data_IF_461557441426
#
_entry.id   IF_461557441426
#
_cell.length_a   1.000
_cell.length_b   1.000
_cell.length_c   1.000
_cell.angle_alpha   90.00
_cell.angle_beta   90.00
_cell.angle_gamma   90.00
#
_symmetry.space_group_name_H-M   'P 1'
#
loop_
_entity.id
_entity.type
_entity.pdbx_description
1 polymer ?
#
# COMPACT_ATOMS: atom_id res chain seq x y z
N UNK A 1 -22.00 62.00 40.18
CA UNK A 1 -22.29 61.98 38.28
C UNK A 1 -22.63 60.63 38.24
N UNK A 2 -22.85 59.20 38.24
CA UNK A 2 -22.45 57.90 37.92
C UNK A 2 -23.22 57.85 36.46
N UNK A 3 -22.28 57.24 35.20
CA UNK A 3 -22.84 57.32 33.86
C UNK A 3 -23.22 55.27 34.36
N UNK A 4 -24.42 54.90 33.89
CA UNK A 4 -24.62 52.86 33.91
C UNK A 4 -24.39 53.45 32.74
N UNK A 5 -23.22 52.39 32.11
CA UNK A 5 -23.34 51.69 30.93
C UNK A 5 -24.52 50.52 30.74
N UNK A 6 -25.25 50.78 30.01
CA UNK A 6 -26.12 49.69 29.77
C UNK A 6 -25.71 48.90 28.55
N UNK A 7 -25.18 47.68 28.64
CA UNK A 7 -25.26 46.99 27.84
C UNK A 7 -26.07 46.03 27.62
N UNK A 8 -26.69 46.05 26.19
CA UNK A 8 -27.69 45.98 25.81
C UNK A 8 -26.87 44.26 25.42
N UNK A 9 -27.68 43.45 25.85
CA UNK A 9 -27.12 42.13 25.47
C UNK A 9 -28.49 41.48 24.61
N UNK A 10 -27.80 41.98 23.38
CA UNK A 10 -28.93 41.17 22.05
C UNK A 10 -28.57 40.07 22.02
N UNK A 11 -29.11 38.98 22.68
CA UNK A 11 -29.47 37.91 22.86
C UNK A 11 -30.51 37.86 22.06
N UNK A 12 -29.95 37.14 20.42
CA UNK A 12 -30.28 36.88 19.38
C UNK A 12 -30.90 35.14 19.64
N UNK A 13 -32.31 35.84 20.40
CA UNK A 13 -32.66 34.36 20.26
C UNK A 13 -33.00 34.08 19.01
N UNK A 14 -32.22 32.87 18.47
CA UNK A 14 -32.61 31.83 17.23
C UNK A 14 -33.88 31.37 17.42
N UNK A 15 -35.20 32.47 16.67
CA UNK A 15 -36.34 31.44 17.06
C UNK A 15 -36.67 30.36 15.95
N UNK A 16 -36.66 29.32 17.15
CA UNK A 16 -36.61 28.33 16.50
C UNK A 16 -37.97 27.78 15.93
N UNK A 17 -38.21 28.51 14.89
CA UNK A 17 -39.32 28.54 13.87
C UNK A 17 -39.54 27.08 13.78
N UNK A 18 -40.25 26.44 14.47
CA UNK A 18 -40.36 25.13 14.45
C UNK A 18 -41.85 25.16 14.05
N UNK A 19 -41.77 25.52 12.74
CA UNK A 19 -42.73 25.18 11.51
C UNK A 19 -42.59 24.04 10.90
N UNK A 20 -43.19 22.74 10.49
CA UNK A 20 -43.37 21.81 10.26
C UNK A 20 -41.35 20.97 10.18
N UNK A 21 -40.76 20.18 10.51
CA UNK A 21 -39.33 20.85 10.62
C UNK A 21 -38.46 20.21 9.64
N UNK A 22 -38.41 20.90 8.81
CA UNK A 22 -37.30 20.20 7.76
C UNK A 22 -36.07 20.86 8.05
N UNK A 23 -35.37 19.22 8.04
CA UNK A 23 -34.00 19.37 9.08
C UNK A 23 -33.05 20.27 7.58
N UNK A 24 -31.82 20.67 8.15
CA UNK A 24 -31.45 21.44 7.30
C UNK A 24 -29.86 21.09 7.13
N UNK A 25 -29.25 21.26 6.08
CA UNK A 25 -27.48 20.65 5.34
C UNK A 25 -26.91 21.32 6.58
N UNK A 26 -25.95 20.24 7.63
CA UNK A 26 -25.02 21.07 8.62
C UNK A 26 -23.65 21.75 7.88
N UNK A 27 -23.80 21.61 6.60
CA UNK A 27 -22.90 22.57 5.77
C UNK A 27 -23.03 23.82 6.00
N UNK A 28 -21.83 24.48 6.37
CA UNK A 28 -21.97 26.38 6.41
C UNK A 28 -22.60 26.76 5.22
N UNK A 29 -23.19 27.79 5.02
CA UNK A 29 -23.92 28.43 3.92
C UNK A 29 -24.09 27.80 2.77
N UNK A 30 -25.08 25.97 2.87
CA UNK A 30 -25.47 25.11 2.00
C UNK A 30 -27.20 25.35 1.97
N UNK A 31 -28.15 25.73 3.34
CA UNK A 31 -29.62 26.15 3.32
C UNK A 31 -30.28 25.14 2.33
N UNK A 32 -29.65 23.89 2.11
CA UNK A 32 -30.82 22.80 1.68
C UNK A 32 -31.05 21.80 2.28
N UNK A 33 -32.40 21.09 1.87
CA UNK A 33 -33.20 20.11 3.21
C UNK A 33 -31.83 18.93 3.38
N UNK A 34 -31.76 18.89 4.24
CA UNK A 34 -31.31 17.49 4.81
C UNK A 34 -31.97 16.62 4.37
N UNK A 35 -30.89 15.06 4.72
CA UNK A 35 -31.42 13.50 4.54
C UNK A 35 -31.30 13.14 5.53
N UNK A 36 -31.61 12.16 5.94
CA UNK A 36 -31.40 11.35 6.88
C UNK A 36 -30.12 10.06 7.21
N UNK A 37 -29.58 10.25 7.21
CA UNK A 37 -28.72 8.79 7.10
C UNK A 37 -28.05 8.37 8.09
N UNK A 38 -28.58 6.90 8.87
CA UNK A 38 -28.39 6.09 9.75
C UNK A 38 -26.82 6.43 10.24
N UNK A 39 -26.01 6.10 8.83
CA UNK A 39 -24.06 5.92 9.01
C UNK A 39 -23.49 7.41 9.53
N UNK A 40 -24.60 8.56 9.44
CA UNK A 40 -23.88 9.59 9.52
C UNK A 40 -24.42 10.33 11.31
N UNK A 41 -23.65 11.21 12.00
CA UNK A 41 -24.24 11.74 13.09
C UNK A 41 -24.74 13.12 12.67
N UNK A 42 -24.27 14.11 11.60
CA UNK A 42 -24.61 15.15 10.93
C UNK A 42 -24.91 14.86 9.71
N UNK A 43 -25.87 15.98 9.38
CA UNK A 43 -27.14 15.97 8.33
C UNK A 43 -26.71 16.48 7.25
N UNK A 44 -26.84 16.22 6.41
CA UNK A 44 -26.24 16.46 4.64
C UNK A 44 -27.60 16.15 3.80
N UNK A 45 -27.51 17.32 2.93
CA UNK A 45 -28.31 17.48 1.51
C UNK A 45 -28.04 16.36 0.87
N UNK A 46 -28.75 16.28 -0.17
CA UNK A 46 -28.49 14.52 -1.57
C UNK A 46 -26.99 15.41 -2.00
N UNK A 47 -26.54 16.11 -2.37
CA UNK A 47 -25.63 16.38 -2.82
C UNK A 47 -23.89 16.01 -1.58
N UNK A 48 -24.14 16.77 -0.50
CA UNK A 48 -23.14 16.64 0.42
C UNK A 48 -23.03 15.20 0.87
N UNK A 49 -23.94 14.49 1.13
CA UNK A 49 -24.57 13.46 1.35
C UNK A 49 -23.57 12.35 0.10
N UNK A 50 -23.87 12.39 -1.04
CA UNK A 50 -23.06 11.99 -1.90
C UNK A 50 -21.52 11.90 -2.26
N UNK A 51 -21.59 13.40 -1.42
CA UNK A 51 -19.78 14.08 -1.54
C UNK A 51 -19.19 12.83 -0.42
N UNK A 52 -19.90 13.14 1.01
CA UNK A 52 -19.07 12.47 2.22
C UNK A 52 -19.02 11.24 1.53
N UNK A 53 -19.79 10.19 1.27
CA UNK A 53 -19.63 8.66 0.96
C UNK A 53 -18.93 8.59 0.09
N UNK A 54 -18.67 9.18 -0.81
CA UNK A 54 -17.16 9.11 -1.83
C UNK A 54 -15.82 9.28 -1.37
N UNK A 55 -16.05 10.43 -0.13
CA UNK A 55 -14.94 10.76 0.11
C UNK A 55 -14.40 9.67 0.82
N UNK A 56 -15.59 9.17 2.45
CA UNK A 56 -15.19 8.18 2.92
C UNK A 56 -14.72 6.48 1.83
N UNK A 57 -15.73 6.66 0.96
CA UNK A 57 -15.36 4.89 0.34
C UNK A 57 -13.94 5.48 -0.41
N UNK A 58 -13.23 6.63 -0.79
CA UNK A 58 -12.12 6.91 -1.39
C UNK A 58 -11.22 6.92 -0.60
N UNK A 59 -11.53 7.35 0.82
CA UNK A 59 -10.41 6.76 1.89
C UNK A 59 -10.03 5.63 2.47
N UNK A 60 -11.28 4.93 2.60
CA UNK A 60 -10.89 3.17 2.92
C UNK A 60 -9.82 2.70 1.95
N UNK A 61 -10.36 2.79 -0.09
CA UNK A 61 -9.78 2.42 -1.02
C UNK A 61 -8.01 3.10 -0.92
N UNK A 62 -8.24 3.76 -0.93
CA UNK A 62 -6.78 4.80 -0.31
C UNK A 62 -5.65 3.81 0.52
N UNK A 63 -6.34 3.88 1.59
CA UNK A 63 -5.78 3.23 2.89
C UNK A 63 -5.04 1.55 2.63
N UNK A 64 -5.89 1.22 1.47
CA UNK A 64 -5.55 -0.83 1.04
C UNK A 64 -4.64 -0.21 -0.37
N UNK A 65 -4.71 0.47 -0.70
CA UNK A 65 -3.81 0.86 -2.20
C UNK A 65 -2.10 1.42 -1.24
N UNK A 66 -2.20 2.02 -0.37
CA UNK A 66 -1.05 2.49 -0.02
C UNK A 66 -0.57 1.46 1.07
N UNK A 67 -1.32 0.67 1.90
CA UNK A 67 -0.47 -0.39 2.61
C UNK A 67 0.07 -1.52 1.29
N UNK A 68 -0.46 -1.72 0.18
CA UNK A 68 0.15 -2.92 -0.98
C UNK A 68 1.01 -1.90 -1.53
N UNK A 69 1.20 -0.70 -1.63
CA UNK A 69 2.14 -0.26 -2.32
C UNK A 69 3.73 -0.11 -1.29
N UNK A 70 3.29 0.01 0.00
CA UNK A 70 4.32 -0.39 1.03
C UNK A 70 4.94 -1.73 0.72
N UNK A 71 4.61 -2.56 0.59
CA UNK A 71 4.82 -3.91 0.06
C UNK A 71 5.87 -4.14 -0.87
N UNK A 72 4.98 -3.61 -1.75
CA UNK A 72 5.52 -3.83 -3.30
C UNK A 72 6.94 -2.68 -3.58
N UNK A 73 7.01 -1.61 -2.87
CA UNK A 73 8.04 -0.61 -2.63
C UNK A 73 9.67 -1.47 -1.83
N UNK A 74 8.94 -2.03 -0.75
CA UNK A 74 9.86 -2.50 -0.07
C UNK A 74 10.53 -3.99 -1.05
N UNK A 75 9.58 -4.60 -1.16
CA UNK A 75 9.95 -5.95 -2.68
C UNK A 75 11.05 -5.37 -3.57
N UNK A 76 10.90 -4.00 -4.44
CA UNK A 76 10.96 -3.68 -5.53
C UNK A 76 12.61 -3.27 -5.05
N UNK A 77 12.89 -2.42 -3.86
CA UNK A 77 14.19 -2.63 -3.03
C UNK A 77 14.86 -3.31 -3.03
N UNK A 78 14.67 -4.42 -2.24
CA UNK A 78 15.30 -5.84 -2.07
C UNK A 78 15.47 -6.76 -3.49
N UNK A 79 14.88 -6.46 -4.39
CA UNK A 79 15.18 -7.15 -5.81
C UNK A 79 16.36 -5.74 -6.31
N UNK A 80 16.28 -4.59 -6.34
CA UNK A 80 17.21 -3.74 -6.95
C UNK A 80 18.66 -4.35 -6.18
N UNK A 81 18.66 -4.33 -5.11
CA UNK A 81 19.32 -4.70 -3.80
C UNK A 81 20.36 -6.17 -4.12
N UNK A 82 19.22 -7.38 -4.50
CA UNK A 82 19.54 -8.38 -4.37
C UNK A 82 20.38 -8.49 -5.75
N UNK A 83 19.66 -8.02 -6.91
CA UNK A 83 20.44 -8.02 -8.40
C UNK A 83 21.99 -7.33 -8.49
N UNK A 84 21.73 -6.24 -7.79
CA UNK A 84 23.06 -5.03 -7.47
C UNK A 84 24.11 -5.79 -7.01
N UNK A 85 23.93 -6.59 -6.30
CA UNK A 85 24.95 -6.98 -5.25
C UNK A 85 25.54 -8.70 -6.13
N UNK A 86 24.69 -8.93 -6.84
CA UNK A 86 24.88 -10.29 -7.78
C UNK A 86 25.62 -9.84 -8.82
N UNK A 87 25.61 -8.59 -9.17
CA UNK A 87 26.28 -7.95 -10.41
C UNK A 87 27.71 -7.52 -9.85
N UNK A 88 27.54 -6.37 -8.66
CA UNK A 88 28.85 -5.77 -8.52
C UNK A 88 29.81 -6.67 -6.96
N UNK A 89 28.77 -7.33 -6.46
CA UNK A 89 29.14 -7.69 -4.48
C UNK A 89 29.85 -9.12 -5.06
N UNK A 90 29.37 -9.82 -5.98
CA UNK A 90 29.62 -11.41 -5.91
C UNK A 90 30.59 -12.60 -5.10
N UNK A 91 31.82 -11.16 -5.24
CA UNK A 91 32.69 -11.86 -4.29
C UNK A 91 32.53 -11.75 -2.81
N UNK A 92 31.81 -10.92 -2.36
CA UNK A 92 31.42 -10.64 -0.74
C UNK A 92 30.19 -11.46 -0.72
N UNK A 93 29.29 -11.91 -1.63
CA UNK A 93 28.31 -13.05 -1.51
C UNK A 93 28.48 -14.21 -1.33
N UNK A 94 29.54 -14.86 -2.08
CA UNK A 94 30.23 -15.90 -2.26
C UNK A 94 31.35 -15.88 -0.96
N UNK A 95 31.79 -14.72 -0.19
CA UNK A 95 32.33 -15.22 1.26
C UNK A 95 30.94 -15.45 1.99
N UNK A 96 29.96 -14.65 2.46
CA UNK A 96 29.57 -14.16 3.45
C UNK A 96 27.85 -14.51 2.95
N UNK A 97 27.74 -15.50 2.12
CA UNK A 97 26.11 -15.91 1.78
C UNK A 97 24.82 -14.86 2.12
N UNK A 98 23.90 -15.61 2.51
CA UNK A 98 22.97 -14.93 2.69
C UNK A 98 22.73 -13.37 3.99
N UNK A 99 24.16 -13.93 4.74
CA UNK A 99 24.48 -13.02 5.57
C UNK A 99 24.44 -11.29 4.81
N UNK A 100 25.59 -11.54 3.91
CA UNK A 100 25.69 -10.40 2.89
C UNK A 100 24.55 -9.82 2.61
N UNK A 101 23.71 -10.35 1.94
CA UNK A 101 22.53 -10.02 1.18
C UNK A 101 21.58 -9.12 2.31
N UNK A 102 21.31 -9.78 3.84
CA UNK A 102 20.54 -9.04 4.30
C UNK A 102 21.03 -8.07 4.85
N UNK A 103 22.25 -7.77 4.63
CA UNK A 103 22.46 -6.27 4.94
C UNK A 103 22.44 -4.91 4.46
N UNK A 104 21.70 -5.69 3.13
CA UNK A 104 21.42 -4.56 2.13
C UNK A 104 19.94 -4.35 1.97
N UNK A 105 19.13 -5.41 2.79
CA UNK A 105 17.50 -5.63 2.31
C UNK A 105 17.07 -5.64 3.51
N UNK A 106 15.52 -5.50 3.34
CA UNK A 106 15.09 -5.57 4.59
C UNK A 106 14.35 -6.74 4.96
N UNK A 107 14.75 -7.50 4.53
CA UNK A 107 14.66 -9.23 4.94
C UNK A 107 15.59 -9.72 5.68
N UNK A 108 15.45 -10.28 6.58
CA UNK A 108 16.43 -11.47 7.48
C UNK A 108 17.18 -12.72 6.96
N UNK A 109 18.35 -12.72 7.80
CA UNK A 109 19.08 -14.29 6.96
C UNK A 109 18.10 -15.65 6.65
N UNK A 110 16.84 -15.44 7.60
CA UNK A 110 15.87 -16.37 8.29
C UNK A 110 14.88 -16.51 7.15
N UNK A 111 14.49 -15.13 6.41
CA UNK A 111 13.38 -15.21 5.91
C UNK A 111 13.83 -14.87 4.23
N UNK A 112 15.07 -15.22 3.92
CA UNK A 112 16.02 -15.21 2.91
C UNK A 112 16.19 -16.87 2.24
N UNK A 113 16.59 -16.98 3.93
CA UNK A 113 16.59 -19.03 3.97
C UNK A 113 15.53 -19.48 3.50
N UNK A 114 14.36 -19.36 4.48
CA UNK A 114 13.03 -19.71 4.11
C UNK A 114 12.82 -19.19 2.58
N UNK A 115 12.87 -18.31 1.76
CA UNK A 115 12.67 -18.17 0.13
C UNK A 115 13.46 -19.41 -0.40
N UNK A 116 14.89 -19.75 -0.14
CA UNK A 116 15.47 -20.41 -1.05
C UNK A 116 15.04 -21.59 -0.48
N UNK A 117 14.95 -22.33 0.53
CA UNK A 117 14.38 -23.32 1.10
C UNK A 117 13.17 -23.42 -0.03
N UNK A 118 12.18 -23.14 -0.11
CA UNK A 118 10.99 -22.90 -0.82
C UNK A 118 10.52 -22.79 -2.22
N UNK A 119 12.33 -22.99 -3.01
CA UNK A 119 12.54 -23.05 -3.92
C UNK A 119 12.75 -24.00 -4.63
N UNK A 120 13.23 -25.09 -3.66
CA UNK A 120 13.60 -26.47 -3.74
C UNK A 120 12.59 -27.50 -3.04
N UNK A 121 11.70 -26.94 -2.53
CA UNK A 121 10.31 -28.15 -2.00
C UNK A 121 8.83 -27.40 -2.30
N UNK A 122 8.38 -28.37 -3.43
CA UNK A 122 7.04 -27.25 -3.61
C UNK A 122 6.16 -27.89 -2.44
N UNK A 123 6.59 -28.44 -1.27
CA UNK A 123 5.43 -28.48 -0.41
C UNK A 123 6.23 -27.57 1.20
N UNK A 124 6.91 -26.97 0.86
CA UNK A 124 8.05 -26.10 1.93
C UNK A 124 6.55 -25.31 3.10
N UNK A 125 5.43 -24.96 2.71
CA UNK A 125 4.50 -24.11 3.16
C UNK A 125 3.63 -25.02 3.88
N UNK A 126 3.57 -26.65 3.70
CA UNK A 126 3.15 -27.80 4.54
C UNK A 126 3.62 -28.06 5.21
N UNK A 127 5.19 -28.14 5.44
CA UNK A 127 6.14 -28.87 6.31
C UNK A 127 5.96 -28.44 7.82
N UNK A 128 6.36 -29.13 8.76
CA UNK A 128 5.96 -28.90 10.02
C UNK A 128 7.08 -28.22 10.58
N UNK A 129 6.87 -27.23 11.58
CA UNK A 129 7.76 -26.32 12.07
C UNK A 129 9.46 -26.68 12.57
N UNK A 130 9.27 -28.30 12.69
CA UNK A 130 10.54 -28.53 13.02
C UNK A 130 11.76 -28.69 11.29
N UNK A 131 11.19 -29.36 10.77
CA UNK A 131 11.05 -30.06 9.23
C UNK A 131 11.59 -28.54 8.48
N UNK A 132 10.35 -27.44 8.96
CA UNK A 132 11.04 -25.88 8.59
C UNK A 132 12.02 -25.60 8.48
N UNK A 133 12.41 -25.29 9.77
CA UNK A 133 13.66 -25.27 10.37
C UNK A 133 14.82 -25.76 10.14
N UNK A 134 14.75 -27.02 9.70
CA UNK A 134 15.82 -27.64 9.05
C UNK A 134 16.33 -27.12 8.30
N UNK A 135 15.31 -27.48 7.09
CA UNK A 135 15.18 -26.76 5.85
C UNK A 135 15.78 -25.58 5.46
N UNK A 136 15.51 -24.59 6.31
CA UNK A 136 16.09 -22.90 6.25
C UNK A 136 17.56 -22.93 6.80
N UNK A 137 17.62 -24.23 7.81
CA UNK A 137 19.30 -24.51 8.50
C UNK A 137 20.04 -24.53 7.35
N UNK A 138 19.64 -25.93 6.16
CA UNK A 138 20.26 -26.40 5.10
C UNK A 138 20.61 -25.62 3.92
N UNK A 139 19.45 -24.60 3.79
CA UNK A 139 19.52 -23.58 3.18
C UNK A 139 20.23 -22.73 3.20
N UNK A 140 20.45 -22.11 4.36
CA UNK A 140 22.14 -21.43 4.93
C UNK A 140 23.06 -21.50 4.81
N UNK A 141 23.41 -23.29 4.83
CA UNK A 141 24.63 -23.65 4.75
C UNK A 141 25.23 -23.79 3.32
N UNK A 142 23.48 -24.34 2.51
CA UNK A 142 24.35 -24.47 0.75
C UNK A 142 24.17 -23.35 0.02
N UNK A 143 23.18 -22.04 0.38
CA UNK A 143 23.58 -20.88 -0.76
C UNK A 143 24.76 -20.07 -1.16
N UNK A 144 25.85 -20.34 -0.90
CA UNK A 144 27.31 -20.27 -1.07
C UNK A 144 27.31 -21.00 -2.01
N UNK A 145 27.35 -22.13 -1.55
CA UNK A 145 27.60 -23.15 -2.61
C UNK A 145 27.05 -23.16 -4.17
N UNK A 146 25.29 -22.99 -3.76
CA UNK A 146 24.66 -22.55 -5.02
C UNK A 146 24.81 -21.63 -5.70
N UNK A 147 25.39 -20.49 -5.21
CA UNK A 147 25.20 -19.36 -5.82
C UNK A 147 26.82 -19.41 -6.67
N UNK A 148 27.74 -20.17 -6.16
CA UNK A 148 28.79 -20.10 -6.97
C UNK A 148 28.72 -21.17 -8.71
N UNK A 149 27.88 -21.93 -7.97
CA UNK A 149 27.52 -23.02 -8.69
C UNK A 149 26.66 -22.55 -10.06
N UNK A 150 25.80 -21.47 -9.97
CA UNK A 150 25.10 -20.91 -10.45
C UNK A 150 25.62 -20.18 -11.95
N UNK A 151 25.22 -20.46 -13.17
CA UNK A 151 25.54 -19.50 -14.10
C UNK A 151 24.74 -17.72 -14.29
N UNK A 152 23.97 -17.81 -13.54
CA UNK A 152 22.98 -16.60 -13.21
C UNK A 152 22.62 -16.53 -11.95
N UNK A 153 23.88 -16.09 -10.96
CA UNK A 153 24.08 -15.57 -9.78
C UNK A 153 22.71 -14.31 -9.72
N UNK A 154 22.21 -13.57 -10.33
CA UNK A 154 21.58 -12.97 -10.38
C UNK A 154 20.09 -13.41 -10.29
N UNK A 155 20.17 -14.06 -10.90
CA UNK A 155 18.43 -15.02 -11.36
C UNK A 155 18.10 -15.55 -9.84
N UNK A 156 19.54 -16.51 -9.33
CA UNK A 156 19.24 -17.09 -8.17
C UNK A 156 19.05 -16.10 -6.71
N UNK A 157 20.41 -14.63 -6.90
CA UNK A 157 19.43 -14.01 -5.62
C UNK A 157 18.36 -13.31 -5.87
N UNK A 158 17.74 -13.26 -6.52
CA UNK A 158 16.21 -11.94 -6.74
C UNK A 158 15.36 -13.24 -6.73
N UNK A 159 15.63 -14.46 -7.44
CA UNK A 159 14.17 -15.13 -7.65
C UNK A 159 14.00 -15.48 -5.46
N UNK A 160 15.67 -15.79 -5.09
CA UNK A 160 15.27 -15.96 -3.63
C UNK A 160 14.61 -15.02 -2.39
N UNK A 161 14.84 -13.68 -3.20
CA UNK A 161 14.27 -12.37 -2.70
C UNK A 161 12.62 -12.28 -2.80
N UNK A 162 12.72 -12.87 -3.83
CA UNK A 162 10.96 -12.77 -4.12
C UNK A 162 10.32 -14.01 -3.70
N UNK A 163 10.59 -15.33 -3.54
CA UNK A 163 10.24 -16.27 -2.90
C UNK A 163 10.23 -16.15 -1.23
N UNK A 164 11.58 -15.36 -0.65
CA UNK A 164 11.70 -14.94 0.76
C UNK A 164 9.72 -14.32 0.76
N UNK A 165 10.17 -12.99 0.44
CA UNK A 165 8.41 -11.89 0.07
C UNK A 165 7.58 -13.07 0.63
N UNK A 166 7.12 -14.03 -0.99
CA UNK A 166 6.20 -14.92 -0.62
C UNK A 166 6.08 -15.73 0.75
N UNK A 167 6.97 -16.28 0.79
CA UNK A 167 6.65 -17.13 2.33
C UNK A 167 6.93 -16.41 3.40
N UNK A 168 7.26 -15.33 3.62
CA UNK A 168 6.43 -14.03 4.75
C UNK A 168 5.68 -14.15 4.57
N UNK A 169 4.54 -14.38 3.58
CA UNK A 169 2.88 -14.18 3.27
C UNK A 169 2.85 -12.59 2.88
N UNK A 170 3.75 -11.60 2.79
CA UNK A 170 3.51 -10.14 2.32
C UNK A 170 2.87 -10.40 0.94
N UNK A 171 3.47 -11.47 -0.27
CA UNK A 171 2.91 -11.24 -1.57
C UNK A 171 1.17 -11.68 -1.52
N UNK A 172 0.76 -12.26 -0.05
CA UNK A 172 -0.40 -13.02 -0.04
C UNK A 172 -1.43 -11.64 0.48
N UNK A 173 -0.72 -10.93 1.29
CA UNK A 173 -1.50 -9.56 1.49
C UNK A 173 -1.30 -8.57 0.87
N UNK A 174 -0.65 -8.69 0.03
CA UNK A 174 -0.69 -7.31 -0.70
C UNK A 174 -1.72 -7.76 -2.24
N UNK A 175 -1.64 -8.82 -2.74
CA UNK A 175 -2.72 -9.76 -3.34
C UNK A 175 -4.03 -9.84 -2.78
N UNK A 176 -4.17 -9.52 -1.45
CA UNK A 176 -5.65 -9.38 -0.81
C UNK A 176 -6.03 -7.71 -0.54
N UNK A 177 -4.49 -7.29 -0.46
CA UNK A 177 -4.85 -5.83 0.05
C UNK A 177 -5.50 -4.89 -1.67
N UNK A 178 -5.10 -5.32 -2.61
CA UNK A 178 -5.33 -5.06 -4.16
C UNK A 178 -6.23 -5.52 -4.50
N UNK A 179 -6.70 -6.69 -4.32
CA UNK A 179 -8.13 -7.17 -4.66
C UNK A 179 -9.48 -6.55 -4.35
N UNK A 180 -9.52 -6.25 -2.86
CA UNK A 180 -10.55 -5.37 -1.98
C UNK A 180 -10.14 -4.04 -2.61
N UNK A 181 -9.24 -3.14 -2.85
CA UNK A 181 -9.24 -1.84 -3.09
C UNK A 181 -9.75 -2.25 -4.58
N UNK A 182 -9.75 -3.21 -5.58
CA UNK A 182 -9.91 -3.27 -6.91
C UNK A 182 -11.72 -3.24 -6.49
N UNK A 183 -11.74 -4.31 -5.63
CA UNK A 183 -13.92 -4.14 -5.69
C UNK A 183 -14.02 -2.41 -5.40
N UNK A 184 -13.56 -1.92 -4.32
CA UNK A 184 -14.00 -0.59 -4.20
C UNK A 184 -13.45 0.63 -5.00
N UNK A 185 -12.71 0.69 -6.22
CA UNK A 185 -12.05 0.97 -7.40
C UNK A 185 -13.57 1.01 -8.01
N UNK A 186 -14.01 -0.05 -8.05
CA UNK A 186 -15.05 -0.57 -9.08
C UNK A 186 -16.08 0.45 -8.23
N UNK A 187 -16.49 -0.06 -7.03
CA UNK A 187 -17.90 0.47 -6.34
C UNK A 187 -17.50 2.48 -6.61
N UNK A 188 -16.71 2.89 -6.71
CA UNK A 188 -16.34 4.52 -6.59
C UNK A 188 -16.69 4.58 -7.98
N UNK A 189 -16.88 3.59 -8.43
CA UNK A 189 -17.13 3.87 -10.86
C UNK A 189 -17.84 4.05 -10.59
N UNK A 190 -18.84 3.27 -10.17
CA UNK A 190 -20.30 2.80 -10.44
C UNK A 190 -21.10 4.08 -10.12
N UNK A 191 -20.62 4.66 -8.57
CA UNK A 191 -21.45 4.94 -7.94
C UNK A 191 -21.46 6.66 -8.17
N UNK A 192 -19.78 6.76 -7.85
CA UNK A 192 -19.17 8.52 -7.33
C UNK A 192 -18.08 8.38 -8.71
N UNK A 193 -18.48 8.41 -10.11
CA UNK A 193 -17.89 8.27 -10.88
C UNK A 193 -17.33 9.99 -11.17
N UNK A 194 -17.78 10.68 -11.16
CA UNK A 194 -18.13 12.54 -10.87
C UNK A 194 -17.09 13.06 -9.64
N UNK A 195 -16.56 12.45 -8.60
CA UNK A 195 -15.80 12.38 -7.50
C UNK A 195 -14.40 12.87 -7.81
N UNK A 196 -14.45 14.37 -8.03
CA UNK A 196 -13.35 14.40 -7.88
C UNK A 196 -11.69 14.38 -7.99
N UNK A 197 -11.69 13.54 -7.04
CA UNK A 197 -10.38 12.58 -6.39
C UNK A 197 -10.23 11.20 -7.15
N UNK A 198 -11.47 10.67 -7.72
CA UNK A 198 -11.76 9.39 -7.93
C UNK A 198 -10.35 9.12 -9.29
N UNK A 199 -10.00 10.00 -10.64
CA UNK A 199 -8.90 9.78 -11.16
C UNK A 199 -7.83 9.69 -10.78
N UNK A 200 -7.09 10.49 -9.54
CA UNK A 200 -5.96 10.16 -9.12
C UNK A 200 -6.14 9.00 -8.19
N UNK A 201 -6.81 8.58 -7.47
CA UNK A 201 -6.73 7.65 -6.63
C UNK A 201 -6.90 6.39 -7.51
N UNK A 202 -7.54 6.18 -8.97
CA UNK A 202 -7.59 5.46 -10.25
C UNK A 202 -5.86 5.45 -10.31
N UNK A 203 -5.58 6.53 -10.77
CA UNK A 203 -4.02 6.37 -11.02
C UNK A 203 -3.21 6.14 -10.03
N UNK A 204 -3.31 6.36 -9.05
CA UNK A 204 -2.06 5.77 -8.07
C UNK A 204 -2.43 4.29 -8.01
N UNK A 205 -3.72 3.32 -7.80
CA UNK A 205 -4.00 2.22 -7.65
C UNK A 205 -3.34 1.44 -8.66
N UNK A 206 -3.67 2.03 -10.12
CA UNK A 206 -3.01 1.29 -11.40
C UNK A 206 -1.61 1.24 -11.36
N UNK A 207 -0.89 2.07 -10.97
CA UNK A 207 0.73 2.30 -10.63
C UNK A 207 1.03 1.43 -9.50
N UNK A 208 0.66 1.40 -8.26
CA UNK A 208 0.54 0.52 -7.57
C UNK A 208 0.35 -0.88 -7.55
N UNK A 209 -0.47 -1.49 -8.25
CA UNK A 209 -0.67 -2.70 -8.19
C UNK A 209 0.01 -3.19 -9.56
N UNK A 210 0.36 -2.29 -10.58
CA UNK A 210 1.53 -2.84 -11.74
C UNK A 210 2.92 -3.17 -11.13
N UNK A 211 3.51 -2.17 -10.12
CA UNK A 211 4.29 -2.12 -9.43
C UNK A 211 4.83 -3.36 -8.83
N UNK A 212 3.78 -3.92 -8.08
CA UNK A 212 3.44 -5.34 -7.14
C UNK A 212 3.33 -6.64 -8.35
N UNK A 213 2.55 -6.50 -9.43
CA UNK A 213 2.80 -7.44 -10.14
C UNK A 213 4.71 -7.68 -11.30
N UNK A 214 4.72 -5.80 -10.98
CA UNK A 214 6.50 -6.33 -11.88
C UNK A 214 7.12 -7.47 -10.72
N UNK A 215 7.31 -6.77 -9.45
CA UNK A 215 7.91 -7.33 -8.69
C UNK A 215 7.48 -8.92 -8.64
N UNK A 216 6.85 -9.12 -8.61
CA UNK A 216 6.96 -10.79 -8.36
C UNK A 216 7.11 -11.55 -9.77
N UNK A 217 7.38 -10.94 -10.80
CA UNK A 217 7.80 -11.31 -11.79
C UNK A 217 9.00 -10.25 -12.85
N UNK A 218 10.04 -10.07 -11.80
CA UNK A 218 10.65 -8.73 -12.39
C UNK A 218 11.76 -9.55 -13.86
N UNK A 219 11.09 -8.42 -14.57
CA UNK A 219 12.09 -8.77 -16.02
C UNK A 219 13.17 -7.63 -16.55
N UNK A 220 13.80 -8.17 -17.70
CA UNK A 220 14.57 -7.19 -18.33
C UNK A 220 16.15 -7.30 -18.32
N UNK A 221 17.28 -6.26 -18.57
CA UNK A 221 18.22 -6.12 -18.06
C UNK A 221 18.23 -5.56 -16.49
N UNK A 222 19.62 -5.12 -16.04
CA UNK A 222 19.69 -4.66 -14.52
C UNK A 222 19.48 -3.12 -14.98
N UNK A 223 19.43 -2.36 -15.77
CA UNK A 223 19.10 -0.78 -16.46
C UNK A 223 17.80 -1.17 -16.60
N UNK A 224 17.04 -1.70 -17.08
CA UNK A 224 15.58 -2.17 -17.39
C UNK A 224 15.24 -1.93 -15.94
N UNK A 225 15.21 -3.07 -15.03
CA UNK A 225 14.85 -3.15 -13.74
C UNK A 225 14.82 -1.42 -12.91
N UNK A 226 16.13 -1.71 -13.01
CA UNK A 226 16.60 -0.10 -12.30
C UNK A 226 15.31 1.23 -12.83
N UNK A 227 15.42 1.58 -14.28
CA UNK A 227 14.70 2.13 -14.26
C UNK A 227 13.39 2.14 -14.45
N UNK A 228 12.71 0.52 -14.65
CA UNK A 228 11.07 0.44 -14.48
C UNK A 228 10.80 0.92 -12.88
N UNK A 229 11.71 0.13 -11.86
CA UNK A 229 11.68 0.56 -10.59
C UNK A 229 11.34 2.19 -10.51
N UNK A 230 12.31 2.88 -10.52
CA UNK A 230 12.39 4.36 -10.20
C UNK A 230 11.23 5.25 -11.04
N UNK A 231 10.76 4.64 -12.58
CA UNK A 231 9.60 5.21 -12.96
C UNK A 231 8.15 5.10 -12.00
N UNK A 232 8.20 3.51 -11.71
CA UNK A 232 6.32 3.04 -11.09
C UNK A 232 6.94 4.14 -9.49
N UNK A 233 7.87 4.59 -8.82
CA UNK A 233 8.26 5.28 -7.33
C UNK A 233 7.60 6.53 -8.72
N UNK A 234 7.99 6.83 -9.19
CA UNK A 234 7.52 8.77 -9.66
C UNK A 234 6.59 8.74 -9.43
N UNK A 235 5.53 7.80 -10.48
CA UNK A 235 4.29 7.85 -10.83
C UNK A 235 3.75 7.34 -9.30
N UNK A 236 3.71 7.28 -8.44
CA UNK A 236 3.36 6.74 -7.30
C UNK A 236 3.71 7.63 -6.47
N UNK A 237 4.42 8.49 -6.21
CA UNK A 237 4.92 9.53 -5.79
C UNK A 237 3.79 10.62 -5.64
N UNK A 238 3.63 11.08 -7.48
CA UNK A 238 2.94 11.89 -7.66
C UNK A 238 1.47 11.92 -7.45
N UNK A 239 1.07 10.63 -7.66
CA UNK A 239 -0.60 10.13 -7.37
C UNK A 239 -0.57 10.83 -5.48
N UNK A 240 0.77 9.82 -4.88
CA UNK A 240 0.38 9.71 -3.38
C UNK A 240 0.46 11.32 -2.62
N UNK A 241 1.41 12.09 -3.23
CA UNK A 241 1.25 13.41 -2.44
C UNK A 241 0.07 13.96 -2.53
N UNK A 242 -0.98 14.43 -3.28
CA UNK A 242 -2.11 14.70 -3.44
C UNK A 242 -3.43 14.13 -2.66
N UNK A 243 -2.77 12.79 -2.71
CA UNK A 243 -4.06 12.29 -1.78
C UNK A 243 -4.08 12.02 -0.67
N UNK A 244 -2.33 11.61 -0.22
CA UNK A 244 -1.73 12.38 1.13
C UNK A 244 -2.62 13.27 1.95
N UNK A 245 -2.75 14.51 1.57
CA UNK A 245 -3.18 15.79 1.80
C UNK A 245 -4.77 15.75 1.97
N UNK A 246 -5.11 14.82 0.99
CA UNK A 246 -6.93 14.56 1.06
C UNK A 246 -7.54 13.98 2.13
N UNK A 247 -6.51 12.84 2.31
CA UNK A 247 -6.94 11.62 3.37
C UNK A 247 -6.35 11.40 4.28
N UNK A 248 -5.14 11.56 4.30
CA UNK A 248 -4.54 12.08 6.19
C UNK A 248 -4.49 13.08 7.03
N UNK A 249 -5.43 14.00 6.55
CA UNK A 249 -6.11 15.15 7.59
C UNK A 249 -7.00 14.34 8.48
#
# INVERSE_FOLDING_TARGET
>A
MKKTLSIVLCIIMASSITACGKKVCSIEGCGQEAIEDASYEELYCTSHLKNKKAFDASKEAYGNVNKGYEIAENMGSDIYEAWRCAIYDHKDIEKEGLTFLCKKMELTEDELAAGLASLFSDDFSTLSDSDKKSAIKDAKDTFTYLFKKTDSQFSLAVNVTTAAYKVKGDVDTATELFSTAKSQMKDLSDKYSDYEHYPALKGYYTTASSFFDFCQNPTGSFEQLKSTIEDYRNQARDYKSDLDYIFED
#
